data_IF_088140336718
#
_entry.id   IF_088140336718
#
_cell.length_a   1.000
_cell.length_b   1.000
_cell.length_c   1.000
_cell.angle_alpha   90.00
_cell.angle_beta   90.00
_cell.angle_gamma   90.00
#
_symmetry.space_group_name_H-M   'P 1'
#
loop_
_entity.id
_entity.type
_entity.pdbx_description
1 polymer ?
#
# COMPACT_ATOMS: atom_id res chain seq x y z
N UNK A 1 4.21 -1.48 -30.21
CA UNK A 1 5.42 -1.61 -28.86
C UNK A 1 7.00 -1.85 -29.63
N UNK A 2 7.31 -1.18 -28.11
CA UNK A 2 8.57 -0.59 -28.17
C UNK A 2 9.69 -2.05 -27.84
N UNK A 3 10.65 -2.07 -28.67
CA UNK A 3 11.54 -3.71 -28.11
C UNK A 3 11.82 -3.20 -26.98
N UNK A 4 11.36 -4.26 -25.62
CA UNK A 4 12.10 -4.24 -24.62
C UNK A 4 13.54 -4.72 -25.04
N UNK A 5 14.34 -3.69 -24.71
CA UNK A 5 16.00 -4.02 -24.78
C UNK A 5 16.18 -5.11 -23.86
N UNK A 6 16.71 -6.06 -23.85
CA UNK A 6 16.59 -7.21 -23.43
C UNK A 6 18.20 -7.16 -22.46
N UNK A 7 17.83 -6.07 -21.65
CA UNK A 7 18.45 -6.15 -20.12
C UNK A 7 18.63 -7.22 -18.89
N UNK A 8 19.97 -7.76 -19.23
CA UNK A 8 20.23 -8.53 -18.77
C UNK A 8 20.36 -8.25 -17.16
N UNK A 9 19.59 -9.20 -16.23
CA UNK A 9 19.38 -9.08 -14.32
C UNK A 9 20.39 -8.81 -14.09
N UNK A 10 20.41 -7.42 -13.20
CA UNK A 10 21.60 -6.88 -12.92
C UNK A 10 21.18 -7.09 -11.02
N UNK A 11 22.41 -7.79 -10.41
CA UNK A 11 22.16 -7.65 -9.38
C UNK A 11 23.67 -7.23 -8.04
N UNK A 12 23.01 -5.71 -7.44
CA UNK A 12 24.32 -5.49 -6.83
C UNK A 12 24.30 -5.83 -5.25
N UNK A 13 25.31 -5.96 -4.78
CA UNK A 13 25.75 -6.32 -3.28
C UNK A 13 26.90 -5.74 -2.80
N UNK A 14 26.56 -4.79 -2.18
CA UNK A 14 28.11 -4.42 -1.35
C UNK A 14 28.96 -3.77 -2.35
N UNK A 15 28.22 -2.99 -3.35
CA UNK A 15 28.75 -1.94 -4.67
C UNK A 15 29.80 -3.08 -5.62
N UNK A 16 29.20 -4.13 -5.20
CA UNK A 16 29.83 -4.97 -6.88
C UNK A 16 28.72 -5.44 -7.33
N UNK A 17 28.72 -5.03 -8.40
CA UNK A 17 27.69 -6.02 -9.84
C UNK A 17 28.37 -7.09 -10.71
N UNK A 18 26.61 -7.76 -10.21
CA UNK A 18 26.93 -9.27 -10.85
C UNK A 18 26.07 -9.14 -12.15
N UNK A 19 26.19 -9.66 -13.11
CA UNK A 19 25.54 -10.20 -14.08
C UNK A 19 24.60 -11.59 -13.77
N UNK A 20 23.28 -11.94 -13.49
CA UNK A 20 22.82 -13.02 -12.82
C UNK A 20 23.16 -14.20 -13.81
N UNK A 21 23.35 -13.86 -15.37
CA UNK A 21 23.09 -14.78 -15.93
C UNK A 21 24.34 -15.20 -15.83
N UNK A 22 26.00 -14.96 -16.11
CA UNK A 22 26.94 -15.08 -16.60
C UNK A 22 27.75 -15.72 -14.97
N UNK A 23 27.41 -14.69 -13.72
CA UNK A 23 28.34 -14.95 -12.61
C UNK A 23 27.45 -15.67 -11.58
N UNK A 24 26.29 -15.98 -11.83
CA UNK A 24 25.72 -17.07 -10.69
C UNK A 24 25.31 -18.17 -10.95
N UNK A 25 26.02 -19.17 -10.56
CA UNK A 25 25.28 -20.75 -10.95
C UNK A 25 24.17 -21.05 -10.55
N UNK A 26 23.91 -22.49 -10.71
CA UNK A 26 21.93 -22.38 -10.98
C UNK A 26 21.01 -22.26 -9.31
N UNK A 27 22.32 -22.48 -7.81
CA UNK A 27 21.04 -22.55 -6.88
C UNK A 27 21.18 -20.93 -6.52
N UNK A 28 22.52 -20.27 -7.41
CA UNK A 28 22.34 -18.78 -6.48
C UNK A 28 21.09 -18.27 -7.23
N UNK A 29 21.04 -18.30 -8.28
CA UNK A 29 19.61 -17.87 -9.27
C UNK A 29 18.53 -17.67 -8.82
N UNK A 30 18.31 -19.56 -8.40
CA UNK A 30 16.87 -19.57 -7.59
C UNK A 30 16.75 -18.70 -6.20
N UNK A 31 17.77 -18.91 -5.41
CA UNK A 31 18.22 -17.44 -4.47
C UNK A 31 17.89 -15.99 -4.63
N UNK A 32 18.51 -15.75 -6.21
CA UNK A 32 18.33 -14.31 -6.90
C UNK A 32 16.81 -14.00 -6.99
N UNK A 33 15.87 -15.36 -7.30
CA UNK A 33 14.49 -15.22 -7.93
C UNK A 33 13.62 -15.07 -6.85
N UNK A 34 13.93 -15.55 -5.24
CA UNK A 34 13.41 -15.49 -4.12
C UNK A 34 13.12 -14.19 -3.50
N UNK A 35 15.06 -13.49 -3.59
CA UNK A 35 14.88 -12.20 -3.30
C UNK A 35 13.89 -11.34 -4.18
N UNK A 36 13.63 -11.52 -5.29
CA UNK A 36 12.71 -10.45 -6.30
C UNK A 36 11.37 -10.76 -5.38
N UNK A 37 10.89 -12.83 -5.35
CA UNK A 37 9.09 -12.50 -5.10
C UNK A 37 9.46 -11.74 -3.65
N UNK A 38 10.63 -11.81 -2.78
CA UNK A 38 10.30 -10.87 -1.29
C UNK A 38 10.12 -9.59 -1.66
N UNK A 39 10.98 -9.07 -2.58
CA UNK A 39 10.91 -7.67 -3.23
C UNK A 39 9.57 -7.31 -3.21
N UNK A 40 8.65 -8.14 -4.09
CA UNK A 40 7.33 -7.86 -4.52
C UNK A 40 6.47 -7.87 -3.78
N UNK A 41 6.76 -8.88 -2.74
CA UNK A 41 5.82 -9.23 -1.26
C UNK A 41 5.70 -7.74 -0.84
N UNK A 42 6.94 -7.55 -0.62
CA UNK A 42 7.45 -6.16 0.32
C UNK A 42 6.53 -5.14 -0.19
N UNK A 43 6.25 -4.77 -1.23
CA UNK A 43 5.77 -3.98 -2.12
C UNK A 43 4.46 -3.86 -2.02
N UNK A 44 3.75 -4.81 -2.39
CA UNK A 44 2.84 -5.23 -1.92
C UNK A 44 1.87 -4.83 -0.78
N UNK A 45 3.02 -5.36 0.21
CA UNK A 45 2.30 -5.45 1.72
C UNK A 45 2.40 -3.87 1.60
N UNK A 46 3.22 -2.99 1.16
CA UNK A 46 3.20 -1.65 1.79
C UNK A 46 2.35 -0.83 1.07
N UNK A 47 1.78 -1.18 -0.41
CA UNK A 47 0.42 -0.35 -1.00
C UNK A 47 -0.41 -0.79 0.10
N UNK A 48 -1.02 -2.09 0.44
CA UNK A 48 -1.96 -2.44 1.23
C UNK A 48 -2.02 -1.37 2.62
N UNK A 49 -0.54 -1.47 3.33
CA UNK A 49 -0.51 -0.42 4.22
C UNK A 49 -1.05 0.56 4.07
N UNK A 50 -0.69 1.38 2.71
CA UNK A 50 -1.08 2.59 2.64
C UNK A 50 -2.46 3.14 2.26
N UNK A 51 -3.38 1.59 1.92
CA UNK A 51 -4.81 1.82 1.73
C UNK A 51 -5.39 1.60 2.81
N UNK A 52 -4.87 0.78 3.97
CA UNK A 52 -5.94 0.33 5.22
C UNK A 52 -5.28 1.67 5.87
N UNK A 53 -4.27 2.25 6.02
CA UNK A 53 -4.17 4.13 6.43
C UNK A 53 -5.21 4.94 5.98
N UNK A 54 -5.65 5.09 4.69
CA UNK A 54 -6.36 5.86 3.87
C UNK A 54 -8.04 5.69 4.48
N UNK A 55 -8.13 4.41 4.51
CA UNK A 55 -9.30 3.92 4.62
C UNK A 55 -9.52 3.79 6.03
N UNK A 56 -8.53 3.44 7.18
CA UNK A 56 -8.91 3.97 8.51
C UNK A 56 -9.37 5.49 8.90
N UNK A 57 -8.65 6.21 7.93
CA UNK A 57 -8.94 8.34 8.61
C UNK A 57 -10.41 8.22 7.53
N UNK A 58 -10.84 7.78 6.97
CA UNK A 58 -11.92 8.12 6.53
C UNK A 58 -13.13 7.55 7.58
N UNK A 59 -12.78 6.65 7.75
CA UNK A 59 -13.86 5.77 8.63
C UNK A 59 -13.94 6.95 10.01
N UNK A 60 -12.15 7.11 10.53
CA UNK A 60 -12.43 8.14 11.71
C UNK A 60 -13.37 9.31 11.58
N UNK A 61 -13.18 9.95 10.21
CA UNK A 61 -14.27 11.47 9.77
C UNK A 61 -15.27 11.16 9.50
N UNK A 62 -16.17 9.75 9.12
CA UNK A 62 -17.12 9.48 8.75
C UNK A 62 -17.98 9.05 10.29
N UNK A 63 -17.48 8.43 11.42
CA UNK A 63 -18.06 8.85 12.67
C UNK A 63 -17.88 9.83 13.30
N UNK A 64 -16.63 11.01 13.42
CA UNK A 64 -17.03 12.01 13.71
C UNK A 64 -18.36 12.81 13.17
N UNK A 65 -18.49 12.98 12.29
CA UNK A 65 -19.67 13.09 11.56
C UNK A 65 -20.90 12.67 11.81
N UNK A 66 -20.85 11.51 12.07
CA UNK A 66 -22.53 11.04 12.67
C UNK A 66 -22.42 11.17 13.94
N UNK A 67 -21.56 11.17 14.98
CA UNK A 67 -21.85 12.18 16.43
C UNK A 67 -21.74 12.84 16.61
N UNK A 68 -21.60 13.83 15.71
CA UNK A 68 -21.93 15.50 15.57
C UNK A 68 -23.62 15.60 14.95
N UNK A 69 -23.72 14.90 14.05
CA UNK A 69 -25.52 14.60 13.76
C UNK A 69 -26.27 14.37 15.10
N UNK A 70 -25.60 13.95 15.71
CA UNK A 70 -26.36 13.19 16.79
C UNK A 70 -26.75 13.80 18.23
N UNK A 71 -25.21 14.43 18.33
CA UNK A 71 -25.45 15.80 19.24
C UNK A 71 -26.37 17.04 18.89
N UNK A 72 -26.49 17.26 17.77
CA UNK A 72 -27.62 18.36 17.55
C UNK A 72 -28.68 18.14 18.27
N UNK A 73 -29.08 18.91 18.81
CA UNK A 73 -30.50 18.71 19.35
C UNK A 73 -31.09 19.55 18.33
N UNK A 74 -32.19 18.82 17.51
CA UNK A 74 -33.28 18.92 16.40
C UNK A 74 -34.13 19.72 17.07
N UNK A 75 -33.97 20.76 15.71
CA UNK A 75 -34.81 22.48 16.11
C UNK A 75 -35.96 22.36 16.85
N UNK A 76 -35.87 22.83 17.97
CA UNK A 76 -36.71 23.31 18.71
C UNK A 76 -37.98 23.34 17.85
N UNK A 77 -39.06 22.03 18.36
CA UNK A 77 -40.73 21.97 17.55
C UNK A 77 -41.21 23.38 17.68
N UNK A 78 -41.08 24.02 17.13
CA UNK A 78 -42.38 25.32 17.33
C UNK A 78 -43.71 25.13 17.70
N UNK A 79 -43.87 23.67 17.69
CA UNK A 79 -44.91 23.36 17.89
C UNK A 79 -45.90 23.38 19.55
N UNK A 80 -44.70 23.47 20.58
CA UNK A 80 -45.29 23.24 21.96
C UNK A 80 -45.28 24.27 22.96
N UNK A 81 -45.54 25.28 21.69
CA UNK A 81 -45.77 26.53 22.61
C UNK A 81 -47.26 26.95 21.94
N UNK A 82 -48.54 26.51 22.61
CA UNK A 82 -49.43 27.26 23.00
C UNK A 82 -50.45 26.61 23.89
N UNK A 83 -50.74 27.22 25.22
CA UNK A 83 -51.76 27.37 26.00
C UNK A 83 -52.99 26.14 25.43
#
# INVERSE_FOLDING_TARGET
>A
MAKKENQTPKLVLNDVEYDVNKDLNDEQKQMYLHLQNIEDKINSNNFIQQQLAVNKDAFIRLLEESLAKSNDPSPHDPGDEND
#
